data_IF_219281627339
#
_entry.id   IF_219281627339
#
_cell.length_a   1.000
_cell.length_b   1.000
_cell.length_c   1.000
_cell.angle_alpha   90.00
_cell.angle_beta   90.00
_cell.angle_gamma   90.00
#
_symmetry.space_group_name_H-M   'P 1'
#
loop_
_entity.id
_entity.type
_entity.pdbx_description
1 polymer ?
#
# COMPACT_ATOMS: atom_id res chain seq x y z
N UNK A 1 18.28 -10.30 -15.81
CA UNK A 1 18.03 -11.91 -15.37
C UNK A 1 16.40 -11.95 -16.64
N UNK A 2 15.10 -11.14 -15.64
CA UNK A 2 13.67 -11.38 -16.45
C UNK A 2 13.49 -10.77 -17.71
N UNK A 3 14.78 -9.52 -18.00
CA UNK A 3 14.46 -9.37 -19.73
C UNK A 3 14.75 -10.48 -20.64
N UNK A 4 16.15 -11.12 -20.08
CA UNK A 4 16.83 -12.47 -20.77
C UNK A 4 15.38 -13.13 -20.73
N UNK A 5 14.67 -13.58 -19.65
CA UNK A 5 13.82 -14.61 -20.00
C UNK A 5 12.61 -14.16 -20.76
N UNK A 6 12.34 -13.06 -20.90
CA UNK A 6 10.97 -12.48 -21.71
C UNK A 6 11.96 -12.45 -23.55
N UNK A 7 12.84 -12.72 -23.29
CA UNK A 7 13.33 -12.02 -24.62
C UNK A 7 13.35 -14.04 -25.63
N UNK A 8 13.59 -14.68 -24.35
CA UNK A 8 13.49 -16.41 -24.89
C UNK A 8 12.55 -16.80 -24.89
N UNK A 9 11.48 -16.65 -24.20
CA UNK A 9 10.20 -17.41 -23.94
C UNK A 9 9.11 -16.41 -24.12
N UNK A 10 9.05 -15.70 -24.53
CA UNK A 10 8.05 -14.65 -25.03
C UNK A 10 7.89 -14.48 -26.97
N UNK A 11 6.83 -14.58 -27.79
CA UNK A 11 7.48 -14.25 -29.40
C UNK A 11 7.66 -12.25 -29.57
N UNK A 12 8.72 -12.29 -30.24
CA UNK A 12 9.12 -10.98 -30.76
C UNK A 12 8.11 -9.84 -31.21
N UNK A 13 6.76 -10.94 -31.81
CA UNK A 13 5.89 -10.17 -32.53
C UNK A 13 4.75 -10.21 -30.80
N UNK A 14 5.00 -10.50 -30.11
CA UNK A 14 3.88 -10.40 -29.02
C UNK A 14 4.48 -9.36 -28.15
N UNK A 15 5.98 -9.26 -28.12
CA UNK A 15 6.79 -8.05 -26.88
C UNK A 15 6.54 -6.92 -27.67
N UNK A 16 6.50 -6.44 -29.35
CA UNK A 16 5.97 -5.57 -30.11
C UNK A 16 4.76 -5.24 -29.67
N UNK A 17 4.07 -5.65 -29.94
CA UNK A 17 2.18 -5.60 -29.99
C UNK A 17 1.53 -5.46 -28.88
N UNK A 18 2.46 -5.61 -27.75
CA UNK A 18 2.01 -5.09 -26.53
C UNK A 18 3.19 -4.16 -25.87
N UNK A 19 4.08 -3.67 -26.72
CA UNK A 19 4.71 -2.88 -26.38
C UNK A 19 5.33 -3.32 -24.44
N UNK A 20 6.16 -4.46 -24.75
CA UNK A 20 6.66 -4.81 -23.23
C UNK A 20 7.28 -4.04 -22.61
N UNK A 21 8.09 -3.83 -21.84
CA UNK A 21 8.93 -3.41 -21.62
C UNK A 21 9.95 -3.70 -20.15
N UNK A 22 11.01 -3.73 -19.83
CA UNK A 22 11.36 -4.66 -18.87
C UNK A 22 12.76 -3.50 -18.63
N UNK A 23 12.30 -3.37 -17.15
CA UNK A 23 13.77 -1.88 -16.62
C UNK A 23 13.74 -1.95 -15.35
N UNK A 24 14.39 -0.51 -15.00
CA UNK A 24 14.33 -0.23 -13.66
C UNK A 24 13.08 0.83 -13.28
N UNK A 25 12.93 1.74 -12.14
CA UNK A 25 12.20 2.49 -12.17
C UNK A 25 12.69 3.92 -12.60
N UNK A 26 13.73 4.16 -13.24
CA UNK A 26 14.39 5.25 -13.94
C UNK A 26 13.97 4.77 -15.26
N UNK A 27 13.79 4.21 -16.10
CA UNK A 27 13.79 3.63 -17.29
C UNK A 27 12.24 3.93 -17.89
N UNK A 28 11.11 3.87 -16.31
CA UNK A 28 9.06 4.37 -16.26
C UNK A 28 9.69 5.34 -16.20
N UNK A 29 10.50 6.19 -16.26
CA UNK A 29 10.26 7.96 -15.70
C UNK A 29 9.27 8.80 -16.80
N UNK A 30 8.17 9.27 -16.62
CA UNK A 30 7.32 9.53 -17.81
C UNK A 30 6.81 8.56 -18.51
N UNK A 31 6.80 7.17 -18.65
CA UNK A 31 6.56 6.39 -19.25
C UNK A 31 5.18 5.96 -18.37
N UNK A 32 3.88 5.42 -18.53
CA UNK A 32 2.72 5.18 -17.96
C UNK A 32 2.20 3.63 -18.98
N UNK A 33 1.94 2.30 -18.10
CA UNK A 33 1.80 1.18 -18.68
C UNK A 33 0.05 1.08 -18.34
N UNK A 34 -0.70 0.33 -18.93
CA UNK A 34 -1.85 -0.48 -18.77
C UNK A 34 -1.59 -1.42 -17.01
N UNK A 35 -0.51 -2.10 -17.73
CA UNK A 35 -0.30 -3.02 -16.52
C UNK A 35 1.04 -2.86 -15.90
N UNK A 36 1.56 -3.61 -14.83
CA UNK A 36 3.13 -3.06 -14.18
C UNK A 36 2.94 -4.11 -13.65
N UNK A 37 4.05 -5.05 -13.70
CA UNK A 37 4.23 -5.82 -12.84
C UNK A 37 5.40 -5.58 -11.89
N UNK A 38 5.34 -5.03 -10.69
CA UNK A 38 6.60 -4.88 -9.99
C UNK A 38 7.14 -5.91 -9.08
N UNK A 39 8.57 -6.09 -9.19
CA UNK A 39 9.07 -7.67 -8.55
C UNK A 39 9.78 -7.34 -7.50
N UNK A 40 9.51 -7.83 -6.55
CA UNK A 40 9.90 -7.22 -5.02
C UNK A 40 10.73 -8.44 -4.49
N UNK A 41 12.14 -8.48 -4.68
CA UNK A 41 12.79 -10.00 -4.62
C UNK A 41 13.42 -9.61 -3.68
N UNK A 42 13.67 -10.15 -2.67
CA UNK A 42 14.79 -10.23 -1.55
C UNK A 42 14.86 -11.87 -0.71
N UNK A 43 16.50 -11.16 -0.04
CA UNK A 43 16.52 -12.68 0.62
C UNK A 43 17.19 -12.31 1.79
N UNK A 44 17.41 -12.66 3.01
CA UNK A 44 17.57 -13.08 4.04
C UNK A 44 19.67 -13.37 3.48
N UNK A 45 20.63 -12.04 4.27
CA UNK A 45 21.81 -13.18 3.90
C UNK A 45 22.06 -14.00 4.97
N UNK A 46 22.78 -15.14 4.69
CA UNK A 46 23.30 -16.71 5.04
C UNK A 46 23.71 -16.15 6.22
N UNK A 47 24.82 -15.11 6.17
CA UNK A 47 25.73 -14.84 7.44
C UNK A 47 24.99 -13.75 8.28
N UNK A 48 23.92 -13.14 8.48
CA UNK A 48 23.50 -12.35 9.09
C UNK A 48 22.61 -12.51 10.54
N UNK A 49 22.83 -12.85 11.79
CA UNK A 49 22.11 -12.74 13.02
C UNK A 49 20.93 -11.65 12.63
N UNK A 50 20.78 -11.05 11.80
CA UNK A 50 19.83 -10.04 11.86
C UNK A 50 18.49 -10.71 11.96
N UNK A 51 17.31 -10.56 12.39
CA UNK A 51 15.71 -10.99 12.08
C UNK A 51 15.73 -10.87 11.07
N UNK A 52 15.55 -9.05 10.96
CA UNK A 52 15.21 -8.46 9.76
C UNK A 52 15.46 -8.46 8.36
N UNK A 53 15.20 -8.04 7.25
CA UNK A 53 16.14 -8.06 5.70
C UNK A 53 16.55 -6.68 5.78
N UNK A 54 17.26 -6.67 5.22
CA UNK A 54 18.19 -5.24 4.37
C UNK A 54 16.69 -4.02 4.62
N UNK A 55 16.97 -3.08 5.33
CA UNK A 55 15.80 -2.17 5.04
C UNK A 55 15.81 -0.97 3.93
N UNK A 56 14.77 -1.18 3.21
CA UNK A 56 15.06 0.00 1.82
C UNK A 56 14.56 1.69 2.78
N UNK A 57 15.93 1.85 2.88
CA UNK A 57 15.52 3.17 4.00
C UNK A 57 14.83 4.77 3.38
N UNK A 58 13.33 4.58 3.78
CA UNK A 58 12.37 6.23 4.13
C UNK A 58 13.32 7.55 3.65
N UNK A 59 14.35 7.57 4.57
CA UNK A 59 15.18 8.69 4.47
C UNK A 59 16.10 8.88 3.40
N UNK A 60 16.42 7.86 2.45
CA UNK A 60 17.12 8.32 1.36
C UNK A 60 15.68 8.58 0.38
N UNK A 61 15.65 9.88 -0.11
CA UNK A 61 14.89 10.76 -0.90
C UNK A 61 14.77 9.80 -2.39
N UNK A 62 15.85 9.47 -2.79
CA UNK A 62 16.69 8.52 -4.08
C UNK A 62 15.44 7.53 -3.87
N UNK A 63 15.55 6.65 -2.72
CA UNK A 63 14.39 5.26 -2.84
C UNK A 63 13.21 5.69 -2.67
N UNK A 64 13.07 6.42 -2.26
CA UNK A 64 11.24 7.23 -2.31
C UNK A 64 11.10 7.48 -3.63
N UNK A 65 11.82 8.29 -4.13
CA UNK A 65 11.51 8.57 -5.42
C UNK A 65 11.34 7.75 -6.91
N UNK A 66 12.79 7.04 -6.67
CA UNK A 66 12.27 5.25 -7.58
C UNK A 66 11.47 4.48 -7.09
N UNK A 67 10.73 4.46 -5.57
CA UNK A 67 9.92 3.65 -5.52
C UNK A 67 8.40 4.19 -5.73
N UNK A 68 8.27 5.37 -5.68
CA UNK A 68 6.86 6.49 -6.29
C UNK A 68 6.67 6.26 -7.95
N UNK A 69 7.98 6.49 -8.38
CA UNK A 69 7.89 6.01 -9.90
C UNK A 69 7.31 5.21 -10.04
N UNK A 70 7.76 3.67 -9.58
CA UNK A 70 7.54 2.43 -9.51
C UNK A 70 5.72 2.12 -9.79
N UNK A 71 5.42 2.29 -8.31
CA UNK A 71 3.78 2.30 -8.24
C UNK A 71 2.91 2.88 -8.49
N UNK A 72 3.49 4.15 -9.17
CA UNK A 72 2.68 5.23 -9.96
C UNK A 72 2.23 5.30 -11.14
N UNK A 73 3.07 4.18 -12.19
CA UNK A 73 3.16 3.99 -13.70
C UNK A 73 2.44 3.51 -13.92
N UNK A 74 1.42 1.87 -13.15
CA UNK A 74 0.18 1.49 -13.76
C UNK A 74 -1.15 2.39 -13.64
N UNK A 75 -1.75 2.80 -14.86
CA UNK A 75 -2.98 2.80 -15.29
C UNK A 75 -3.93 2.16 -14.52
N UNK A 76 -4.35 1.03 -14.76
CA UNK A 76 -5.24 0.15 -14.81
C UNK A 76 -5.38 -1.04 -13.38
N UNK A 77 -3.96 -1.98 -13.30
CA UNK A 77 -3.11 -2.91 -12.81
C UNK A 77 -1.77 -3.07 -11.96
N UNK A 78 -1.44 -2.76 -11.02
CA UNK A 78 -0.52 -3.01 -10.75
C UNK A 78 -0.23 -4.46 -9.73
N UNK A 79 0.58 -5.54 -10.28
CA UNK A 79 0.88 -7.07 -9.89
C UNK A 79 1.95 -6.58 -9.31
N UNK A 80 1.72 -7.08 -7.94
CA UNK A 80 3.40 -6.81 -6.59
C UNK A 80 3.71 -8.89 -6.70
N UNK A 81 4.58 -8.76 -7.37
CA UNK A 81 5.80 -10.03 -7.15
C UNK A 81 6.45 -10.06 -6.16
N UNK A 82 6.50 -10.29 -4.98
CA UNK A 82 7.26 -10.63 -3.73
C UNK A 82 8.11 -12.03 -3.66
N UNK A 83 8.98 -12.28 -2.90
CA UNK A 83 9.49 -13.54 -2.26
C UNK A 83 9.97 -13.36 -0.54
N UNK A 84 9.59 -12.04 0.20
CA UNK A 84 9.50 -12.21 1.36
C UNK A 84 8.51 -12.24 2.09
N UNK A 85 8.49 -12.32 3.70
CA UNK A 85 7.68 -12.23 4.53
C UNK A 85 7.13 -10.74 4.84
N UNK A 86 6.04 -9.89 4.70
CA UNK A 86 6.07 -8.96 5.76
C UNK A 86 6.58 -9.03 6.78
N UNK A 87 6.74 -9.88 7.68
CA UNK A 87 6.91 -9.99 9.33
C UNK A 87 8.26 -10.00 9.05
N UNK A 88 9.41 -10.10 8.53
CA UNK A 88 10.79 -9.92 7.58
C UNK A 88 11.17 -8.39 7.38
N UNK A 89 10.05 -7.52 7.41
CA UNK A 89 10.41 -6.14 7.27
C UNK A 89 9.78 -5.80 8.42
N UNK A 90 11.11 -4.12 8.64
CA UNK A 90 10.60 -3.12 9.53
C UNK A 90 9.46 -2.84 9.54
N UNK A 91 9.05 -1.97 10.54
CA UNK A 91 7.81 -1.22 10.33
C UNK A 91 7.82 0.26 9.26
N UNK A 92 9.12 0.72 9.34
CA UNK A 92 9.20 1.77 8.41
C UNK A 92 9.93 1.47 7.35
N UNK A 93 9.67 0.33 6.76
CA UNK A 93 10.33 -0.23 5.52
C UNK A 93 9.22 0.25 4.11
N UNK A 94 9.78 0.74 3.47
CA UNK A 94 8.69 0.89 2.27
C UNK A 94 7.54 0.11 1.55
N UNK A 95 8.23 -0.65 1.20
CA UNK A 95 7.67 -2.06 0.58
C UNK A 95 6.92 -2.85 1.86
N UNK A 96 6.64 -2.99 3.14
CA UNK A 96 6.11 -2.96 3.55
C UNK A 96 4.17 -2.56 4.02
N UNK A 97 4.27 -0.99 3.70
CA UNK A 97 2.97 -0.14 3.51
C UNK A 97 2.45 -0.89 2.39
N UNK A 98 3.35 -1.32 1.28
CA UNK A 98 3.09 -1.83 -0.24
C UNK A 98 1.81 -2.92 -0.15
N UNK A 99 2.81 -4.45 0.21
CA UNK A 99 2.47 -5.39 0.48
C UNK A 99 1.11 -4.99 1.47
N UNK A 100 1.14 -4.64 2.30
CA UNK A 100 0.30 -4.70 3.38
C UNK A 100 -0.99 -4.28 2.50
N UNK A 101 -1.08 -3.18 1.92
CA UNK A 101 -2.12 -2.20 1.14
C UNK A 101 -2.60 -3.31 -0.08
N UNK A 102 -1.51 -3.81 -0.92
CA UNK A 102 -1.99 -4.97 -1.57
C UNK A 102 -3.04 -6.65 -0.93
N UNK A 103 -2.21 -6.79 0.10
CA UNK A 103 -3.15 -7.90 0.86
C UNK A 103 -4.20 -7.67 1.21
N UNK A 104 -4.51 -6.66 1.61
CA UNK A 104 -5.57 -5.67 2.39
C UNK A 104 -6.66 -5.03 1.59
N UNK A 105 -6.33 -5.04 -0.14
CA UNK A 105 -6.84 -3.88 -0.81
C UNK A 105 -8.20 -4.16 -0.94
N UNK A 106 -9.20 -5.60 -1.29
CA UNK A 106 -10.35 -5.90 -0.73
C UNK A 106 -11.42 -5.78 0.35
N UNK A 107 -10.32 -5.74 1.20
CA UNK A 107 -10.78 -5.49 2.91
C UNK A 107 -11.09 -4.04 2.60
N UNK A 108 -10.05 -3.28 2.30
CA UNK A 108 -10.42 -1.71 2.35
C UNK A 108 -10.97 -1.43 1.66
N UNK A 109 -11.95 -1.49 0.17
CA UNK A 109 -12.91 -1.52 -0.24
C UNK A 109 -14.18 -1.62 0.60
N UNK A 110 -14.16 -2.73 1.40
CA UNK A 110 -15.46 -3.31 1.73
C UNK A 110 -15.73 -2.42 3.48
N UNK A 111 -14.12 -2.34 4.20
CA UNK A 111 -14.22 -1.31 5.17
C UNK A 111 -14.41 0.13 4.22
N UNK A 112 -14.44 0.87 3.22
CA UNK A 112 -15.21 2.03 3.06
C UNK A 112 -16.41 2.15 2.72
N UNK A 113 -17.44 0.79 2.09
CA UNK A 113 -18.42 0.97 2.15
C UNK A 113 -19.12 0.32 3.32
N UNK A 114 -18.65 -0.08 4.23
CA UNK A 114 -19.40 -0.17 5.65
C UNK A 114 -19.25 0.92 6.29
N UNK A 115 -18.18 1.92 6.57
CA UNK A 115 -18.13 2.70 7.01
C UNK A 115 -19.21 3.74 6.21
N UNK A 116 -19.37 4.03 5.03
CA UNK A 116 -20.17 5.19 4.78
C UNK A 116 -21.86 4.31 5.36
N UNK A 117 -21.66 3.72 5.28
CA UNK A 117 -22.93 3.06 5.71
C UNK A 117 -23.43 3.45 7.71
N UNK A 118 -22.03 3.70 8.22
CA UNK A 118 -21.96 3.80 9.58
C UNK A 118 -21.62 5.53 9.96
N UNK A 119 -21.36 6.58 8.71
CA UNK A 119 -20.96 7.27 9.34
C UNK A 119 -22.20 8.15 9.40
N UNK A 120 -22.57 9.34 10.59
CA UNK A 120 -23.91 10.26 10.74
C UNK A 120 -23.46 11.59 9.91
N UNK A 121 -22.59 11.46 9.22
CA UNK A 121 -22.01 12.74 8.09
C UNK A 121 -21.16 12.75 7.49
N UNK A 122 -21.12 13.61 6.31
CA UNK A 122 -20.26 13.56 5.05
C UNK A 122 -18.59 13.47 5.75
N UNK A 123 -18.27 14.60 6.70
CA UNK A 123 -17.19 14.97 7.02
C UNK A 123 -16.54 13.76 8.32
N UNK A 124 -17.49 12.68 8.87
CA UNK A 124 -17.12 11.79 9.51
C UNK A 124 -16.90 10.74 8.55
N UNK A 125 -17.12 10.58 7.35
CA UNK A 125 -17.23 9.57 6.06
C UNK A 125 -15.65 9.85 5.71
N UNK A 126 -15.14 11.38 5.54
CA UNK A 126 -14.25 11.85 4.76
C UNK A 126 -12.78 11.66 5.68
N UNK A 127 -12.99 11.61 7.43
CA UNK A 127 -12.42 11.23 8.07
C UNK A 127 -12.12 9.68 7.98
N UNK A 128 -12.94 8.89 7.95
CA UNK A 128 -13.08 7.60 8.45
C UNK A 128 -11.95 7.00 6.99
N UNK A 129 -12.40 7.42 5.97
CA UNK A 129 -11.95 7.07 4.43
C UNK A 129 -10.52 7.44 4.72
N UNK A 130 -9.75 8.27 4.80
CA UNK A 130 -8.97 8.98 5.34
C UNK A 130 -7.60 7.53 5.90
N UNK A 131 -8.11 7.74 7.50
CA UNK A 131 -7.82 6.81 8.20
C UNK A 131 -7.30 5.55 7.34
N UNK A 132 -9.17 4.80 7.02
CA UNK A 132 -8.74 2.96 6.47
C UNK A 132 -7.64 3.41 5.14
N UNK A 133 -7.32 4.67 4.51
CA UNK A 133 -6.48 4.51 3.23
C UNK A 133 -5.17 4.68 3.79
N UNK A 134 -4.85 5.16 5.22
CA UNK A 134 -3.68 5.32 5.96
C UNK A 134 -3.31 3.75 6.60
N UNK A 135 -4.39 2.79 5.92
CA UNK A 135 -4.13 1.38 6.80
C UNK A 135 -4.36 1.42 8.46
N UNK A 136 -4.93 2.10 8.88
CA UNK A 136 -5.77 2.26 10.49
C UNK A 136 -6.96 1.35 10.46
N UNK A 137 -6.96 0.55 11.45
CA UNK A 137 -8.09 -0.54 12.05
C UNK A 137 -8.92 1.03 13.36
N UNK A 138 -10.09 0.99 12.15
CA UNK A 138 -11.01 1.95 12.65
C UNK A 138 -12.08 1.19 13.44
N UNK A 139 -12.97 1.98 13.81
CA UNK A 139 -14.30 0.98 14.68
C UNK A 139 -14.89 2.51 14.80
N UNK A 140 -16.04 2.59 14.14
CA UNK A 140 -16.78 3.73 14.25
C UNK A 140 -18.43 3.57 15.38
N UNK A 141 -18.86 4.24 15.41
CA UNK A 141 -19.84 4.56 16.76
C UNK A 141 -19.89 3.88 18.22
N UNK A 142 -18.51 3.53 18.51
CA UNK A 142 -17.77 2.95 19.28
C UNK A 142 -18.53 3.39 20.60
N UNK A 143 -19.27 2.85 21.26
CA UNK A 143 -20.05 3.01 22.97
C UNK A 143 -18.93 2.96 24.06
N UNK A 144 -19.29 4.09 24.46
CA UNK A 144 -18.31 4.25 25.93
C UNK A 144 -19.19 4.86 26.91
N UNK A 145 -20.08 4.07 27.53
CA UNK A 145 -21.28 3.75 28.73
C UNK A 145 -22.06 4.10 27.89
N UNK A 146 -22.55 5.66 28.05
CA UNK A 146 -23.98 5.98 27.97
C UNK A 146 -23.92 6.85 26.18
N UNK A 147 -22.14 6.61 26.25
CA UNK A 147 -22.03 8.03 24.97
C UNK A 147 -21.26 7.22 23.92
N UNK A 148 -21.27 8.04 22.90
CA UNK A 148 -20.99 6.76 21.51
C UNK A 148 -20.01 7.91 20.49
N UNK A 149 -18.76 7.37 20.86
CA UNK A 149 -17.43 7.92 20.03
C UNK A 149 -17.77 8.15 18.43
N UNK A 150 -17.74 8.90 17.85
CA UNK A 150 -17.70 8.87 15.85
C UNK A 150 -16.80 7.85 15.92
N UNK A 151 -15.60 8.01 16.06
CA UNK A 151 -14.79 6.54 16.08
C UNK A 151 -13.61 6.49 16.63
N UNK A 152 -13.14 5.16 16.87
CA UNK A 152 -11.75 4.97 17.46
C UNK A 152 -10.72 4.38 16.61
N UNK A 153 -9.39 4.76 16.91
CA UNK A 153 -8.66 3.89 16.12
C UNK A 153 -7.38 3.01 16.72
N UNK A 154 -7.72 1.63 16.58
CA UNK A 154 -6.78 0.74 16.51
C UNK A 154 -4.96 0.89 16.22
N UNK A 155 -4.21 0.67 16.81
CA UNK A 155 -2.86 0.78 16.60
C UNK A 155 -1.57 0.57 17.75
N UNK A 156 -1.01 -0.04 17.74
CA UNK A 156 0.17 -0.89 18.52
C UNK A 156 -0.50 -0.90 19.98
N UNK A 157 -1.55 -1.89 19.86
CA UNK A 157 -2.35 -2.09 21.21
C UNK A 157 -3.21 -0.34 22.33
N UNK A 158 -2.99 0.60 21.38
CA UNK A 158 -3.44 1.70 22.08
C UNK A 158 -4.91 2.09 21.22
N UNK A 159 -5.28 2.52 21.94
CA UNK A 159 -6.89 3.30 21.37
C UNK A 159 -6.68 4.45 21.08
N UNK A 160 -7.02 5.49 20.11
CA UNK A 160 -7.19 6.55 20.15
C UNK A 160 -8.63 7.27 19.86
N UNK A 161 -9.28 7.79 20.78
CA UNK A 161 -11.01 8.81 20.24
C UNK A 161 -10.86 9.30 19.34
N UNK A 162 -11.84 9.67 18.02
CA UNK A 162 -11.70 10.57 17.31
C UNK A 162 -13.36 11.12 17.30
N UNK A 163 -13.23 12.27 17.62
CA UNK A 163 -14.98 13.16 17.23
C UNK A 163 -14.48 14.39 16.31
N UNK A 164 -15.34 13.57 15.05
CA UNK A 164 -15.62 14.56 14.12
C UNK A 164 -16.70 16.06 14.40
N UNK A 165 -15.97 17.05 15.30
CA UNK A 165 -17.27 18.14 15.74
C UNK A 165 -16.99 19.18 14.10
N UNK A 166 -18.43 19.10 13.36
CA UNK A 166 -18.69 19.73 12.64
C UNK A 166 -19.54 21.37 12.46
N UNK A 167 -19.36 22.44 12.12
CA UNK A 167 -19.56 23.89 12.66
C UNK A 167 -20.65 23.95 12.49
N UNK A 168 -21.76 23.21 12.30
CA UNK A 168 -23.07 22.83 12.60
C UNK A 168 -23.69 22.39 13.67
N UNK A 169 -23.02 22.64 14.73
CA UNK A 169 -23.78 21.36 16.21
C UNK A 169 -22.84 22.99 17.32
N UNK A 170 -22.70 24.45 17.08
CA UNK A 170 -22.47 25.57 17.65
C UNK A 170 -23.38 26.60 18.11
#
# INVERSE_FOLDING_TARGET
YIYNLITERCNPADIEKHSLICGDAAQFQGDERDVIFLSLVDAKQLDSDNEFLRKIDNSNIIFRQRFNVAVSRAKNQIWVVYSMHTDSLRDDDIRKNLLYYCENYSNIEFLKDESNSLSESPFEYEVATYLIDKGYRIKQQYPVGNYRLDMIVEYDNKKIAVECDGEAYH
#
